data_IF_279547245553
#
_entry.id   IF_279547245553
#
_cell.length_a   1.000
_cell.length_b   1.000
_cell.length_c   1.000
_cell.angle_alpha   90.00
_cell.angle_beta   90.00
_cell.angle_gamma   90.00
#
_symmetry.space_group_name_H-M   'P 1'
#
loop_
_entity.id
_entity.type
_entity.pdbx_description
1 polymer ?
#
# COMPACT_ATOMS: atom_id res chain seq x y z
N UNK A 1 -3.53 15.69 0.49
CA UNK A 1 -2.19 15.43 1.28
C UNK A 1 -1.42 14.82 0.30
N UNK A 2 -1.86 13.80 -0.77
CA UNK A 2 -0.84 13.08 -1.86
C UNK A 2 -0.68 13.71 -2.47
N UNK A 3 -1.11 15.09 -3.12
CA UNK A 3 -1.36 15.79 -4.20
C UNK A 3 0.35 17.03 -3.59
N UNK A 4 0.27 16.91 -2.07
CA UNK A 4 1.46 17.85 -1.48
C UNK A 4 2.46 17.39 -2.00
N UNK A 5 3.01 16.14 -2.04
CA UNK A 5 4.54 15.04 -2.69
C UNK A 5 4.32 15.92 -4.39
N UNK A 6 3.25 15.75 -5.30
CA UNK A 6 3.53 16.13 -6.29
C UNK A 6 3.76 18.20 -6.26
N UNK A 7 3.50 18.71 -5.83
CA UNK A 7 3.91 20.24 -5.15
C UNK A 7 5.28 20.65 -4.44
N UNK A 8 5.60 19.71 -3.44
CA UNK A 8 6.99 19.51 -3.50
C UNK A 8 8.23 18.69 -3.95
N UNK A 9 7.85 18.21 -5.15
CA UNK A 9 9.01 17.79 -6.23
C UNK A 9 8.93 19.07 -7.28
N UNK A 10 8.06 19.41 -7.43
CA UNK A 10 8.25 21.16 -8.28
C UNK A 10 9.48 21.71 -7.44
N UNK A 11 8.69 22.67 -6.33
CA UNK A 11 9.30 23.32 -5.58
C UNK A 11 11.27 22.88 -5.14
N UNK A 12 10.98 21.63 -5.09
CA UNK A 12 12.73 20.89 -4.74
C UNK A 12 13.43 21.40 -5.95
N UNK A 13 13.12 21.69 -7.07
CA UNK A 13 13.64 21.96 -8.28
C UNK A 13 14.83 20.73 -9.10
N UNK A 14 14.33 19.76 -8.73
CA UNK A 14 15.02 19.08 -9.35
C UNK A 14 15.43 18.90 -10.66
N UNK A 15 16.84 18.65 -11.28
CA UNK A 15 16.81 18.18 -12.83
C UNK A 15 15.60 17.32 -13.75
N UNK A 16 14.90 18.26 -14.14
CA UNK A 16 14.07 17.23 -14.95
C UNK A 16 14.49 16.34 -16.03
N UNK A 17 15.45 17.27 -16.73
CA UNK A 17 16.65 16.13 -17.61
C UNK A 17 17.11 14.92 -17.38
N UNK A 18 17.77 15.32 -15.98
CA UNK A 18 18.02 14.22 -15.05
C UNK A 18 16.91 13.10 -14.69
N UNK A 19 16.06 13.58 -14.52
CA UNK A 19 14.66 12.73 -13.58
C UNK A 19 13.89 11.96 -15.06
N UNK A 20 14.20 12.62 -16.72
CA UNK A 20 13.25 11.71 -16.84
C UNK A 20 13.72 10.77 -17.80
N UNK A 21 15.50 11.31 -17.65
CA UNK A 21 16.32 10.17 -18.40
C UNK A 21 17.17 8.76 -17.52
N UNK A 22 16.68 8.97 -16.33
CA UNK A 22 16.69 8.28 -15.19
C UNK A 22 15.24 7.22 -15.31
N UNK A 23 14.36 7.80 -15.45
CA UNK A 23 12.83 7.35 -15.62
C UNK A 23 13.32 6.28 -16.79
N UNK A 24 13.19 6.81 -18.12
CA UNK A 24 13.54 6.45 -19.33
C UNK A 24 14.38 4.89 -19.56
N UNK A 25 15.91 5.27 -18.92
CA UNK A 25 16.65 4.09 -18.65
C UNK A 25 17.28 3.93 -17.07
N UNK A 26 16.70 2.78 -17.14
CA UNK A 26 16.92 2.78 -15.40
C UNK A 26 18.28 1.82 -15.37
N UNK A 27 18.98 2.07 -14.36
CA UNK A 27 20.42 1.75 -14.06
C UNK A 27 20.13 0.80 -12.99
N UNK A 28 20.19 -0.56 -13.09
CA UNK A 28 19.84 -1.83 -12.56
C UNK A 28 21.25 -1.87 -12.00
N UNK A 29 20.91 -1.92 -10.66
CA UNK A 29 22.21 -2.07 -9.60
C UNK A 29 22.08 -3.85 -9.42
N UNK A 30 23.25 -5.22 -9.54
CA UNK A 30 22.75 -6.45 -9.12
C UNK A 30 23.90 -6.52 -7.64
N UNK A 31 22.93 -6.02 -6.62
CA UNK A 31 23.63 -6.01 -5.44
C UNK A 31 22.16 -6.33 -4.63
N UNK A 32 22.35 -7.11 -3.26
CA UNK A 32 21.42 -7.54 -2.52
C UNK A 32 20.69 -6.45 -1.98
N UNK A 33 20.70 -5.23 -1.70
CA UNK A 33 20.03 -4.55 -1.16
C UNK A 33 19.03 -3.76 -2.29
N UNK A 34 19.28 -3.66 -3.40
CA UNK A 34 18.91 -2.81 -4.13
C UNK A 34 17.89 -4.02 -4.83
N UNK A 35 18.17 -5.55 -4.64
CA UNK A 35 16.84 -6.33 -5.41
C UNK A 35 15.61 -6.72 -3.95
N UNK A 36 16.52 -6.55 -3.27
CA UNK A 36 15.33 -6.42 -1.73
C UNK A 36 14.60 -5.37 -1.89
N UNK A 37 15.06 -3.73 -2.21
CA UNK A 37 14.12 -2.81 -2.87
C UNK A 37 13.22 -3.08 -3.46
N UNK A 38 13.76 -3.74 -4.72
CA UNK A 38 12.89 -3.55 -5.87
C UNK A 38 12.15 -4.63 -5.48
N UNK A 39 12.27 -5.59 -4.65
CA UNK A 39 11.29 -7.42 -4.73
C UNK A 39 10.09 -6.39 -3.57
N UNK A 40 10.73 -5.26 -2.86
CA UNK A 40 9.49 -4.72 -1.54
C UNK A 40 8.80 -4.13 -2.44
N UNK A 41 9.35 -2.92 -3.10
CA UNK A 41 8.42 -2.31 -3.95
C UNK A 41 7.13 -2.96 -4.78
N UNK A 42 7.51 -4.14 -5.95
CA UNK A 42 6.79 -4.73 -6.12
C UNK A 42 5.73 -5.31 -5.38
N UNK A 43 6.28 -5.85 -4.12
CA UNK A 43 4.76 -6.65 -3.21
C UNK A 43 3.85 -5.51 -2.54
N UNK A 44 4.42 -4.28 -2.56
CA UNK A 44 3.86 -3.43 -1.71
C UNK A 44 2.46 -2.55 -2.83
N UNK A 45 2.77 -2.96 -4.68
CA UNK A 45 2.26 -2.26 -5.00
C UNK A 45 1.19 -3.70 -6.29
N UNK A 46 1.62 -4.52 -5.38
CA UNK A 46 0.83 -6.04 -5.98
C UNK A 46 0.62 -6.83 -5.24
N UNK A 47 -0.05 -6.71 -4.46
CA UNK A 47 -0.47 -7.33 -2.84
C UNK A 47 -1.02 -8.55 -3.22
N UNK A 48 -1.03 -9.91 -2.75
CA UNK A 48 -1.77 -10.91 -2.70
C UNK A 48 -3.22 -10.99 -2.11
N UNK A 49 -3.32 -10.03 -1.36
CA UNK A 49 -4.79 -9.87 -0.63
C UNK A 49 -5.75 -9.50 -1.43
N UNK A 50 -5.29 -8.45 -2.20
CA UNK A 50 -5.81 -7.58 -3.11
C UNK A 50 -6.71 -8.69 -4.54
N UNK A 51 -6.34 -9.86 -4.18
CA UNK A 51 -6.89 -10.53 -5.55
C UNK A 51 -8.04 -11.22 -4.90
N UNK A 52 -7.65 -11.77 -3.65
CA UNK A 52 -8.98 -12.65 -2.96
C UNK A 52 -9.89 -12.02 -2.62
N UNK A 53 -9.56 -10.31 -2.34
CA UNK A 53 -10.87 -9.36 -1.84
C UNK A 53 -11.78 -8.81 -2.70
N UNK A 54 -11.27 -8.81 -3.93
CA UNK A 54 -12.09 -8.29 -5.43
C UNK A 54 -13.24 -8.84 -5.32
N UNK A 55 -13.72 -10.14 -5.70
CA UNK A 55 -14.56 -11.11 -5.16
C UNK A 55 -15.34 -10.20 -4.10
N UNK A 56 -15.61 -10.44 -3.20
CA UNK A 56 -16.06 -9.85 -1.66
C UNK A 56 -16.40 -8.77 -1.94
N UNK A 57 -16.04 -7.50 -3.18
CA UNK A 57 -15.94 -5.92 -3.22
C UNK A 57 -17.53 -6.07 -3.69
N UNK A 58 -17.49 -6.88 -4.92
CA UNK A 58 -18.15 -7.06 -5.93
C UNK A 58 -19.55 -7.42 -5.54
N UNK A 59 -19.01 -8.47 -5.00
CA UNK A 59 -20.81 -9.04 -3.86
C UNK A 59 -20.91 -7.59 -3.31
N UNK A 60 -20.39 -7.23 -2.01
CA UNK A 60 -20.71 -6.55 -0.98
C UNK A 60 -21.41 -5.52 -1.98
N UNK A 61 -21.02 -4.58 -3.09
CA UNK A 61 -21.35 -3.46 -3.47
C UNK A 61 -22.51 -3.92 -4.51
N UNK A 62 -22.97 -5.00 -4.62
CA UNK A 62 -24.01 -5.79 -5.75
C UNK A 62 -23.18 -5.00 -6.86
N UNK A 63 -22.65 -5.30 -7.27
CA UNK A 63 -22.36 -5.12 -8.62
C UNK A 63 -23.03 -6.24 -10.04
N UNK A 64 -23.66 -5.74 -10.82
CA UNK A 64 -23.58 -5.92 -12.24
C UNK A 64 -22.72 -6.35 -13.18
N UNK A 65 -23.00 -6.84 -14.27
CA UNK A 65 -22.34 -6.65 -15.49
C UNK A 65 -22.44 -5.11 -16.34
N UNK A 66 -23.85 -4.57 -16.17
CA UNK A 66 -23.84 -3.14 -16.64
C UNK A 66 -22.89 -2.14 -15.75
N UNK A 67 -22.35 -2.38 -14.52
CA UNK A 67 -21.04 -1.99 -13.88
C UNK A 67 -19.91 -1.77 -13.90
N UNK A 68 -19.89 -2.84 -14.73
CA UNK A 68 -18.24 -3.21 -15.45
C UNK A 68 -17.64 -2.19 -15.91
N UNK A 69 -18.00 -1.70 -16.82
CA UNK A 69 -17.64 -0.03 -17.14
C UNK A 69 -16.92 1.12 -16.53
N UNK A 70 -17.97 1.34 -15.70
CA UNK A 70 -17.51 1.54 -14.30
C UNK A 70 -16.44 1.61 -13.39
N UNK A 71 -16.49 0.12 -13.18
CA UNK A 71 -15.69 -0.24 -12.46
C UNK A 71 -14.21 -0.41 -13.08
N UNK A 72 -13.98 -0.97 -14.47
CA UNK A 72 -13.11 -0.50 -14.80
C UNK A 72 -12.36 1.22 -15.27
N UNK A 73 -13.06 2.16 -15.16
CA UNK A 73 -12.88 3.19 -15.27
C UNK A 73 -12.02 3.54 -13.88
N UNK A 74 -13.09 3.27 -13.17
CA UNK A 74 -12.31 3.14 -11.64
C UNK A 74 -11.27 2.76 -10.71
N UNK A 75 -10.76 1.39 -11.02
CA UNK A 75 -9.73 1.16 -11.12
C UNK A 75 -8.23 1.34 -11.80
N UNK A 76 -8.53 1.79 -13.14
CA UNK A 76 -8.05 2.53 -14.63
C UNK A 76 -7.57 3.70 -13.57
N UNK A 77 -8.21 4.70 -13.65
CA UNK A 77 -8.30 6.15 -12.98
C UNK A 77 -7.17 6.05 -11.44
N UNK A 78 -7.53 5.06 -10.83
CA UNK A 78 -7.17 5.13 -9.56
C UNK A 78 -5.65 4.16 -9.40
N UNK A 79 -5.17 2.97 -10.56
CA UNK A 79 -3.85 2.88 -10.76
C UNK A 79 -3.03 3.99 -11.44
N UNK A 80 -3.55 4.80 -12.57
CA UNK A 80 -2.62 5.91 -12.77
C UNK A 80 -2.58 6.91 -11.61
N UNK A 81 -3.69 7.26 -11.12
CA UNK A 81 -3.17 8.10 -10.40
C UNK A 81 -2.64 7.32 -8.82
N UNK A 82 -2.48 6.56 -8.49
CA UNK A 82 -1.32 5.73 -7.41
C UNK A 82 -0.24 5.66 -7.91
N UNK A 83 0.08 5.63 -9.22
CA UNK A 83 1.39 5.54 -10.10
C UNK A 83 1.67 7.12 -9.94
N UNK A 84 1.10 8.24 -10.66
CA UNK A 84 1.57 9.37 -10.42
C UNK A 84 1.94 10.09 -9.49
N UNK A 85 1.24 9.52 -8.14
CA UNK A 85 1.55 9.74 -6.28
C UNK A 85 3.33 9.22 -6.33
N UNK A 86 3.10 7.94 -6.61
CA UNK A 86 4.32 7.40 -6.38
C UNK A 86 5.47 7.45 -7.23
N UNK A 87 5.45 8.33 -8.08
CA UNK A 87 5.86 8.89 -9.23
C UNK A 87 6.92 10.21 -8.40
N UNK A 88 6.38 11.05 -7.73
CA UNK A 88 6.83 12.48 -7.44
C UNK A 88 7.23 12.11 -6.19
N UNK A 89 6.19 11.22 -5.17
CA UNK A 89 7.07 10.49 -3.84
C UNK A 89 8.71 10.43 -4.34
N UNK A 90 8.83 9.36 -5.27
CA UNK A 90 10.43 9.16 -5.37
C UNK A 90 11.29 10.21 -6.09
N UNK A 91 10.30 11.15 -6.81
CA UNK A 91 11.19 12.53 -7.05
C UNK A 91 11.50 13.15 -6.17
N UNK A 92 10.56 14.05 -5.30
CA UNK A 92 10.54 14.57 -4.13
C UNK A 92 11.79 13.95 -2.67
N UNK A 93 11.89 12.40 -2.51
CA UNK A 93 12.85 11.74 -1.65
C UNK A 93 14.38 11.78 -2.01
N UNK A 94 14.36 11.44 -3.80
CA UNK A 94 15.46 11.48 -4.10
C UNK A 94 15.81 13.53 -4.46
N UNK A 95 15.21 14.07 -4.27
CA UNK A 95 16.14 15.19 -4.63
C UNK A 95 16.42 16.21 -3.51
N UNK A 96 15.46 15.63 -2.52
CA UNK A 96 15.74 16.23 -0.91
C UNK A 96 16.49 15.20 0.16
N UNK A 97 16.46 13.93 -0.08
CA UNK A 97 17.02 12.97 1.27
C UNK A 97 18.38 12.68 0.63
N UNK A 98 18.30 12.24 -0.62
CA UNK A 98 19.73 11.46 -1.71
C UNK A 98 20.51 12.55 -1.43
N UNK A 99 20.69 13.81 -1.81
CA UNK A 99 21.73 14.36 -1.64
C UNK A 99 22.25 14.88 -0.05
N UNK A 100 21.23 14.87 0.46
CA UNK A 100 21.76 14.88 2.25
C UNK A 100 21.87 13.77 2.70
N UNK A 101 22.58 12.62 2.32
CA UNK A 101 22.83 11.38 2.87
C UNK A 101 21.49 10.78 3.82
N UNK A 102 20.25 11.19 3.72
CA UNK A 102 19.79 10.82 4.84
C UNK A 102 18.80 9.47 4.30
N UNK A 103 19.12 8.44 4.91
CA UNK A 103 18.69 7.05 5.01
C UNK A 103 16.77 7.39 5.83
N UNK A 104 16.33 6.78 5.17
CA UNK A 104 14.93 6.60 5.86
C UNK A 104 14.90 5.88 6.65
N UNK A 105 15.05 5.37 8.07
CA UNK A 105 14.35 4.58 9.32
C UNK A 105 13.61 5.06 10.09
N UNK A 106 13.05 6.71 10.23
CA UNK A 106 11.76 6.77 10.63
C UNK A 106 11.06 7.87 9.90
N UNK A 107 9.68 7.79 10.29
CA UNK A 107 8.61 8.57 9.55
C UNK A 107 9.05 10.18 10.29
N UNK A 108 10.04 10.30 10.99
CA UNK A 108 10.30 12.35 10.75
C UNK A 108 11.51 12.38 10.04
N UNK A 109 12.12 11.27 9.15
CA UNK A 109 13.48 11.92 8.38
C UNK A 109 12.48 11.68 6.92
N UNK A 110 11.42 10.82 6.90
CA UNK A 110 10.38 10.67 5.40
C UNK A 110 9.68 12.27 5.31
N UNK A 111 9.61 12.70 6.35
CA UNK A 111 9.02 14.46 5.97
C UNK A 111 9.79 15.24 6.01
N UNK A 112 11.39 14.87 6.08
CA UNK A 112 12.26 16.21 5.19
C UNK A 112 11.61 16.22 3.84
N UNK A 113 11.03 15.18 3.10
CA UNK A 113 11.04 15.10 2.04
C UNK A 113 9.84 16.28 1.06
N UNK A 114 8.96 17.16 2.38
CA UNK A 114 8.41 17.81 2.12
C UNK A 114 8.46 19.38 2.61
N UNK A 115 9.40 19.32 3.41
CA UNK A 115 10.42 20.49 3.49
C UNK A 115 10.57 21.90 2.16
N UNK A 116 10.63 21.55 1.14
CA UNK A 116 10.84 22.52 -0.04
C UNK A 116 9.36 23.28 -0.22
N UNK A 117 8.33 22.30 0.30
CA UNK A 117 6.73 23.02 0.15
C UNK A 117 6.63 23.48 1.66
N UNK A 118 7.19 22.69 3.00
CA UNK A 118 6.21 23.50 4.12
C UNK A 118 7.00 23.76 4.67
N UNK A 119 8.41 23.98 4.64
CA UNK A 119 9.64 24.41 5.16
C UNK A 119 9.47 24.03 7.01
N UNK A 120 9.18 24.99 7.90
CA UNK A 120 9.37 23.85 9.72
C UNK A 120 7.76 23.05 9.85
N UNK A 121 7.00 23.12 8.79
CA UNK A 121 5.66 22.64 8.98
C UNK A 121 5.28 21.28 8.12
N UNK A 122 6.49 20.91 7.70
CA UNK A 122 6.52 19.53 7.16
C UNK A 122 6.42 18.51 7.83
N UNK A 123 6.85 18.41 9.01
CA UNK A 123 6.92 17.13 10.03
C UNK A 123 5.08 17.25 10.22
N UNK A 124 4.43 18.11 10.52
CA UNK A 124 2.73 18.58 10.73
C UNK A 124 2.20 17.88 9.17
N UNK A 125 2.65 17.93 8.49
CA UNK A 125 2.00 18.28 7.28
C UNK A 125 1.91 16.54 6.72
N UNK A 126 3.24 16.25 7.43
CA UNK A 126 3.33 14.72 6.94
C UNK A 126 2.83 13.46 8.18
N UNK A 127 2.54 14.10 9.29
CA UNK A 127 2.20 13.49 10.45
C UNK A 127 1.00 13.46 10.45
N UNK A 128 -0.16 14.57 9.97
CA UNK A 128 -1.07 14.41 9.41
C UNK A 128 -1.65 13.16 8.15
N UNK A 129 -1.03 13.59 7.18
CA UNK A 129 -0.87 12.41 5.74
C UNK A 129 -0.76 11.04 6.21
N UNK A 130 0.12 10.64 7.18
CA UNK A 130 0.66 8.96 7.42
C UNK A 130 -0.65 9.10 8.40
N UNK A 131 -1.10 9.72 9.43
CA UNK A 131 -2.02 9.30 10.56
C UNK A 131 -3.43 9.34 9.41
N UNK A 132 -3.88 10.00 8.68
CA UNK A 132 -4.73 9.74 7.98
C UNK A 132 -5.27 8.13 7.13
N UNK A 133 -3.79 8.13 6.60
CA UNK A 133 -4.03 7.17 5.85
C UNK A 133 -3.58 5.82 6.81
N UNK A 134 -3.07 5.90 8.15
CA UNK A 134 -2.95 4.62 8.92
C UNK A 134 -4.13 4.33 8.94
N UNK A 135 -4.92 4.82 9.75
CA UNK A 135 -6.68 4.91 10.39
C UNK A 135 -7.45 4.87 9.41
N UNK A 136 -7.45 4.77 7.92
CA UNK A 136 -7.84 4.34 7.03
C UNK A 136 -7.43 2.98 6.00
N UNK A 137 -6.31 2.52 6.66
CA UNK A 137 -5.08 0.97 6.32
C UNK A 137 -6.15 0.24 7.90
N UNK A 138 -5.76 1.02 8.73
CA UNK A 138 -6.52 -0.16 10.33
C UNK A 138 -7.38 -0.97 10.40
N UNK A 139 -8.28 -0.04 9.12
CA UNK A 139 -9.77 -0.09 9.10
C UNK A 139 -9.85 -1.29 8.05
N UNK A 140 -9.34 -1.37 6.62
CA UNK A 140 -9.38 -1.95 5.77
C UNK A 140 -8.66 -3.11 5.75
N UNK A 141 -7.48 -3.25 6.48
CA UNK A 141 -6.44 -4.10 5.77
C UNK A 141 -6.96 -5.64 7.06
N UNK A 142 -7.80 -5.36 8.30
CA UNK A 142 -8.10 -6.22 8.93
C UNK A 142 -9.48 -6.69 8.13
N UNK A 143 -10.27 -6.26 7.93
CA UNK A 143 -11.79 -6.16 7.37
C UNK A 143 -11.22 -7.28 6.32
N UNK A 144 -10.52 -7.00 5.29
CA UNK A 144 -10.08 -7.58 3.96
C UNK A 144 -9.85 -9.39 4.66
N UNK A 145 -8.46 -8.91 5.71
CA UNK A 145 -8.33 -10.47 6.24
C UNK A 145 -9.60 -11.54 6.59
N UNK A 146 -10.38 -10.73 7.14
CA UNK A 146 -11.56 -11.69 7.79
C UNK A 146 -12.37 -11.82 6.44
N UNK A 147 -13.02 -11.28 5.80
CA UNK A 147 -13.72 -11.49 4.42
C UNK A 147 -12.84 -12.78 3.82
N UNK A 148 -11.52 -13.14 3.38
CA UNK A 148 -10.88 -14.19 3.00
C UNK A 148 -10.70 -15.43 3.85
N UNK A 149 -10.84 -15.00 5.18
CA UNK A 149 -10.66 -16.37 5.91
C UNK A 149 -12.01 -17.12 6.02
N UNK A 150 -13.18 -15.89 6.63
CA UNK A 150 -14.46 -16.64 6.69
C UNK A 150 -14.93 -17.42 5.29
N UNK A 151 -14.59 -16.55 4.26
CA UNK A 151 -15.18 -16.87 2.71
C UNK A 151 -14.17 -18.77 2.77
N UNK A 152 -13.19 -18.51 2.96
CA UNK A 152 -12.31 -20.15 2.87
C UNK A 152 -12.99 -20.88 3.67
N UNK A 153 -13.68 -20.58 5.13
CA UNK A 153 -13.61 -21.43 6.28
C UNK A 153 -15.52 -21.48 5.81
N UNK A 154 -16.12 -21.11 4.71
CA UNK A 154 -17.60 -21.20 4.38
C UNK A 154 -18.73 -20.71 5.80
N UNK A 155 -17.87 -19.49 6.30
CA UNK A 155 -18.23 -18.80 7.25
C UNK A 155 -19.09 -17.89 6.89
N UNK A 156 -20.13 -17.00 7.56
CA UNK A 156 -21.15 -16.19 7.06
C UNK A 156 -19.77 -14.65 7.06
N UNK A 157 -19.84 -13.89 6.37
CA UNK A 157 -19.42 -12.81 6.35
C UNK A 157 -20.23 -11.59 6.12
N UNK A 158 -19.26 -10.77 6.39
CA UNK A 158 -20.57 -9.10 5.87
C UNK A 158 -20.35 -8.13 6.98
N UNK A 159 -19.63 -6.83 6.55
CA UNK A 159 -19.69 -5.65 7.27
C UNK A 159 -21.27 -5.33 8.29
N UNK A 160 -22.56 -5.62 7.02
CA UNK A 160 -23.57 -5.17 8.04
C UNK A 160 -24.05 -5.98 8.58
N UNK A 161 -23.39 -7.05 9.15
CA UNK A 161 -24.00 -7.84 9.94
C UNK A 161 -23.68 -7.86 11.25
N UNK A 162 -24.65 -8.21 12.01
CA UNK A 162 -24.32 -8.12 13.71
C UNK A 162 -23.67 -9.31 13.90
N UNK A 163 -23.09 -9.24 15.46
CA UNK A 163 -22.65 -10.45 15.93
C UNK A 163 -23.25 -11.46 16.13
N UNK A 164 -24.95 -11.62 16.11
CA UNK A 164 -25.44 -12.33 15.90
C UNK A 164 -25.66 -13.14 14.80
N UNK A 165 -25.71 -12.77 14.16
CA UNK A 165 -25.59 -13.18 11.92
C UNK A 165 -23.94 -13.31 11.91
N UNK A 166 -22.89 -13.24 12.15
CA UNK A 166 -22.02 -13.29 11.63
C UNK A 166 -20.76 -13.22 12.99
N UNK A 167 -20.91 -14.01 14.08
CA UNK A 167 -20.43 -14.24 15.34
C UNK A 167 -18.67 -14.82 14.63
N UNK A 168 -18.43 -15.23 14.21
CA UNK A 168 -17.10 -15.54 13.38
C UNK A 168 -16.62 -14.36 12.90
N UNK A 169 -17.30 -13.93 11.84
CA UNK A 169 -16.42 -12.77 11.21
C UNK A 169 -16.13 -11.54 12.41
N UNK A 170 -17.30 -10.92 13.19
CA UNK A 170 -16.90 -9.78 14.24
C UNK A 170 -16.24 -10.32 15.08
N UNK A 171 -15.76 -11.58 15.64
CA UNK A 171 -14.53 -12.24 16.26
C UNK A 171 -13.50 -12.28 16.10
N UNK A 172 -13.09 -12.41 14.73
CA UNK A 172 -11.84 -12.15 14.13
C UNK A 172 -11.53 -11.08 13.88
N UNK A 173 -12.29 -10.47 13.05
CA UNK A 173 -11.73 -8.75 13.27
C UNK A 173 -12.06 -8.06 14.01
N UNK A 174 -12.51 -8.11 14.99
CA UNK A 174 -11.94 -7.86 16.23
C UNK A 174 -10.71 -8.20 17.21
N UNK A 175 -10.36 -9.42 17.28
CA UNK A 175 -9.02 -10.29 17.29
C UNK A 175 -7.48 -9.47 16.58
N UNK A 176 -7.89 -9.48 15.16
CA UNK A 176 -7.08 -9.28 14.05
C UNK A 176 -6.45 -7.71 15.04
N UNK A 177 -7.79 -6.83 15.11
CA UNK A 177 -7.73 -5.30 15.29
C UNK A 177 -6.42 -5.73 16.78
N UNK A 178 -6.54 -6.72 17.66
CA UNK A 178 -6.40 -6.53 19.21
C UNK A 178 -4.78 -7.20 19.33
N UNK A 179 -4.80 -8.10 18.27
CA UNK A 179 -3.20 -8.57 18.38
C UNK A 179 -2.73 -7.51 17.38
N UNK A 180 -2.97 -7.03 16.63
CA UNK A 180 -1.93 -6.00 15.73
C UNK A 180 -2.41 -4.77 16.64
N UNK A 181 -2.65 -4.19 17.10
CA UNK A 181 -2.67 -3.08 18.31
C UNK A 181 -1.25 -3.41 19.50
N UNK A 182 -1.64 -4.84 20.13
CA UNK A 182 -0.79 -5.49 21.10
C UNK A 182 0.72 -4.85 20.62
N UNK A 183 1.19 -6.32 19.46
CA UNK A 183 1.93 -6.16 18.37
C UNK A 183 3.07 -4.63 18.55
N UNK A 184 1.96 -3.32 18.00
CA UNK A 184 2.16 -2.14 17.84
C UNK A 184 3.08 -1.14 19.22
N UNK A 185 2.26 -1.55 20.00
CA UNK A 185 2.59 -1.33 21.50
C UNK A 185 4.00 -1.96 21.96
N UNK A 186 4.90 -2.84 21.46
CA UNK A 186 5.75 -3.61 21.90
C UNK A 186 7.12 -2.50 21.91
N UNK A 187 7.33 -2.09 22.98
CA UNK A 187 8.28 -1.17 23.04
C UNK A 187 9.88 -1.63 21.95
N UNK A 188 10.30 -0.45 21.39
CA UNK A 188 11.74 -0.50 20.17
C UNK A 188 11.31 -1.55 19.10
N UNK A 189 10.22 -1.62 18.49
CA UNK A 189 10.09 -2.47 17.52
C UNK A 189 9.97 -1.71 16.54
N UNK A 190 10.71 -2.07 15.47
CA UNK A 190 11.35 -1.60 14.48
C UNK A 190 10.60 -1.72 13.02
N UNK A 191 9.73 -0.71 13.27
CA UNK A 191 7.96 -0.81 12.08
C UNK A 191 8.61 -0.58 10.82
N UNK A 192 9.38 0.32 10.24
CA UNK A 192 9.82 0.03 9.23
C UNK A 192 10.27 -1.29 8.53
N UNK A 193 11.11 -1.64 9.38
CA UNK A 193 12.15 -2.87 8.78
C UNK A 193 10.78 -4.28 9.13
N UNK A 194 9.94 -4.08 9.93
CA UNK A 194 8.58 -4.50 9.93
C UNK A 194 7.72 -4.67 8.34
N UNK A 195 7.44 -3.33 8.34
CA UNK A 195 7.01 -3.28 7.05
C UNK A 195 7.58 -3.92 5.27
N UNK A 196 9.11 -3.60 5.81
CA UNK A 196 10.24 -3.86 4.28
C UNK A 196 9.82 -6.05 4.18
N UNK A 197 9.49 -6.25 5.55
CA UNK A 197 9.67 -7.91 5.68
C UNK A 197 7.91 -8.16 5.00
N UNK A 198 7.16 -7.44 5.61
CA UNK A 198 5.57 -7.99 4.76
C UNK A 198 6.13 -7.26 3.35
N UNK A 199 6.54 -6.96 2.89
CA UNK A 199 5.99 -6.73 1.43
C UNK A 199 7.01 -7.88 0.69
N UNK A 200 8.35 -7.93 1.30
CA UNK A 200 8.99 -8.85 0.21
C UNK A 200 7.99 -10.21 0.60
N UNK A 201 7.75 -10.50 1.87
CA UNK A 201 6.48 -11.95 1.62
C UNK A 201 5.50 -11.85 0.54
N UNK A 202 4.97 -10.38 0.71
CA UNK A 202 4.17 -10.44 -0.52
C UNK A 202 4.36 -10.65 -2.00
N UNK A 203 5.42 -10.28 -2.55
CA UNK A 203 6.55 -10.69 -3.68
C UNK A 203 6.25 -12.24 -3.87
N UNK A 204 6.68 -12.53 -3.05
CA UNK A 204 7.25 -14.31 -2.61
C UNK A 204 5.88 -14.96 -2.88
N UNK A 205 5.24 -14.52 -2.46
CA UNK A 205 3.79 -15.36 -2.79
C UNK A 205 3.17 -14.78 -3.96
N UNK A 206 3.53 -13.98 -4.72
CA UNK A 206 2.56 -13.18 -5.48
C UNK A 206 3.02 -13.96 -6.98
N UNK A 207 3.77 -14.79 -7.63
CA UNK A 207 3.84 -15.83 -8.71
C UNK A 207 2.71 -16.58 -7.92
N UNK A 208 2.72 -17.88 -7.06
CA UNK A 208 1.86 -18.53 -6.86
C UNK A 208 0.64 -18.60 -7.15
N UNK A 209 0.71 -17.52 -6.28
CA UNK A 209 -1.38 -16.90 -6.34
C UNK A 209 -1.68 -16.41 -7.81
N UNK A 210 -0.77 -16.03 -8.80
CA UNK A 210 -0.88 -15.87 -10.00
C UNK A 210 -1.11 -17.13 -10.70
N UNK A 211 -0.44 -18.06 -10.78
CA UNK A 211 -0.84 -19.49 -11.30
C UNK A 211 -1.91 -20.01 -10.96
N UNK A 212 -2.35 -19.83 -10.04
CA UNK A 212 -3.41 -20.24 -9.08
C UNK A 212 -4.48 -19.58 -9.75
N UNK A 213 -4.87 -18.27 -10.03
CA UNK A 213 -5.95 -17.59 -10.95
C UNK A 213 -5.80 -17.94 -12.10
N UNK A 214 -4.42 -17.95 -12.32
CA UNK A 214 -4.12 -18.14 -14.04
C UNK A 214 -5.60 -19.97 -14.08
N UNK A 215 -4.75 -21.01 -13.46
CA UNK A 215 -5.23 -22.27 -13.73
C UNK A 215 -6.96 -22.19 -13.49
N UNK A 216 -7.30 -21.55 -12.31
CA UNK A 216 -9.04 -20.95 -12.52
C UNK A 216 -9.57 -20.14 -13.56
N UNK A 217 -8.95 -19.19 -14.16
CA UNK A 217 -9.46 -18.87 -15.00
C UNK A 217 -9.90 -19.76 -16.54
N UNK A 218 -8.70 -20.48 -16.86
CA UNK A 218 -8.26 -21.56 -17.81
C UNK A 218 -9.31 -23.01 -17.61
N UNK A 219 -10.03 -23.26 -16.32
CA UNK A 219 -10.54 -24.20 -15.89
C UNK A 219 -12.00 -24.27 -16.66
N UNK A 220 -12.25 -24.80 -17.53
CA UNK A 220 -13.46 -24.61 -17.97
C UNK A 220 -14.81 -25.96 -17.65
#
# INVERSE_FOLDING_TARGET
IYLTYIFSAFLAKPDWNEVMKKTITPSIQWNADYLIIIISIIGTSITPWQQFYLQSVVVEKGLNENDLWASRFDVIFGSIMMGVVAYFIIVACGTTLYPAGIMIDSAEEAAFSLKPLAGKYAYILFAVGLANASLFSACILPLVTTYYICEAMGWEAGVGKNFKEAPQFNFLFTSILAITVAIVLIPNLPLIKVMWFSQIINCLLLPVILIYILQLINNK
#
